data_IF_811410029360
#
_entry.id   IF_811410029360
#
_cell.length_a   1.000
_cell.length_b   1.000
_cell.length_c   1.000
_cell.angle_alpha   90.00
_cell.angle_beta   90.00
_cell.angle_gamma   90.00
#
_symmetry.space_group_name_H-M   'P 1'
#
loop_
_entity.id
_entity.type
_entity.pdbx_description
1 polymer ?
#
# COMPACT_ATOMS: atom_id res chain seq x y z
N UNK A 1 -0.72 -15.77 18.77
CA UNK A 1 -1.15 -14.58 19.20
C UNK A 1 0.02 -13.50 18.62
N UNK A 2 -0.81 -12.76 16.90
CA UNK A 2 -0.38 -11.98 16.51
C UNK A 2 0.42 -10.66 16.89
N UNK A 3 1.65 -10.58 16.89
CA UNK A 3 2.32 -9.15 17.19
C UNK A 3 2.49 -8.01 16.46
N UNK A 4 1.64 -7.42 16.07
CA UNK A 4 1.37 -6.28 15.54
C UNK A 4 1.58 -4.95 16.21
N UNK A 5 2.74 -4.07 16.03
CA UNK A 5 3.19 -3.27 15.78
C UNK A 5 2.14 -2.45 17.24
N UNK A 6 2.90 -2.68 18.66
CA UNK A 6 2.13 -2.25 19.75
C UNK A 6 3.27 -0.71 19.47
N UNK A 7 2.55 0.21 19.24
CA UNK A 7 2.58 1.91 19.97
C UNK A 7 2.03 2.43 20.87
N UNK A 8 2.37 2.76 22.18
CA UNK A 8 1.75 3.15 23.01
C UNK A 8 1.99 5.13 22.59
N UNK A 9 0.15 5.25 22.47
CA UNK A 9 0.10 6.78 22.46
C UNK A 9 0.23 7.59 20.88
N UNK A 10 -0.49 7.76 19.80
CA UNK A 10 0.04 8.10 18.96
C UNK A 10 -1.17 8.97 18.42
N UNK A 11 -1.40 10.29 18.70
CA UNK A 11 -2.81 10.91 17.73
C UNK A 11 -1.80 11.38 16.44
N UNK A 12 -3.46 11.31 15.49
CA UNK A 12 -3.04 11.26 14.16
C UNK A 12 -1.84 12.30 13.85
N UNK A 13 -0.97 11.78 12.68
CA UNK A 13 0.30 12.70 12.70
C UNK A 13 -0.13 14.01 12.02
N UNK A 14 -0.21 14.71 13.13
CA UNK A 14 -0.42 16.53 12.44
C UNK A 14 0.99 16.96 11.42
N UNK A 15 0.96 16.97 10.17
CA UNK A 15 1.85 17.32 9.47
C UNK A 15 1.95 18.55 8.87
N UNK A 16 1.24 19.62 10.03
CA UNK A 16 1.35 20.81 10.08
C UNK A 16 2.64 21.37 10.89
N UNK A 17 2.81 20.70 11.66
CA UNK A 17 4.50 20.72 12.37
C UNK A 17 5.26 20.38 11.85
N UNK A 18 6.68 21.35 12.02
CA UNK A 18 7.67 20.69 11.13
C UNK A 18 8.23 20.09 11.81
N UNK A 19 8.80 18.31 11.72
CA UNK A 19 9.73 17.91 12.15
C UNK A 19 10.75 18.15 11.99
N UNK A 20 11.78 18.39 10.84
CA UNK A 20 12.89 18.48 10.48
C UNK A 20 13.42 20.10 10.98
N UNK A 21 14.71 20.02 12.01
CA UNK A 21 15.34 21.66 12.37
C UNK A 21 15.90 22.00 11.15
N UNK A 22 15.58 23.49 11.10
CA UNK A 22 15.54 23.78 10.00
C UNK A 22 16.99 24.47 9.32
N UNK A 23 17.95 24.28 10.51
CA UNK A 23 19.67 24.44 10.30
C UNK A 23 20.32 23.42 10.17
N UNK A 24 19.78 22.11 10.27
CA UNK A 24 20.09 21.07 9.85
C UNK A 24 20.32 20.17 8.56
N UNK A 25 21.27 19.30 8.80
CA UNK A 25 21.21 18.63 7.51
C UNK A 25 21.12 16.82 7.93
N UNK A 26 20.34 16.29 6.32
CA UNK A 26 19.93 15.42 6.42
C UNK A 26 20.45 14.17 5.71
N UNK A 27 20.85 13.01 6.15
CA UNK A 27 20.48 11.86 5.23
C UNK A 27 19.51 11.23 4.71
N UNK A 28 18.80 11.11 3.84
CA UNK A 28 17.75 9.95 3.44
C UNK A 28 17.75 8.43 3.37
N UNK A 29 17.16 8.16 3.50
CA UNK A 29 16.89 6.32 3.49
C UNK A 29 15.85 6.02 2.96
N UNK A 30 15.64 5.00 1.84
CA UNK A 30 14.72 4.26 1.62
C UNK A 30 14.97 2.74 2.28
N UNK A 31 13.69 2.96 2.82
CA UNK A 31 13.25 1.27 3.84
C UNK A 31 12.76 0.48 3.79
N UNK A 32 12.78 -0.78 3.56
CA UNK A 32 11.97 -1.73 3.88
C UNK A 32 12.47 -3.02 4.61
N UNK A 33 10.79 -3.27 4.77
CA UNK A 33 11.09 -5.18 5.78
C UNK A 33 9.36 -5.34 5.28
N UNK A 34 9.63 -6.74 5.30
CA UNK A 34 8.58 -7.37 4.99
C UNK A 34 7.51 -7.18 5.91
N UNK A 35 5.79 -7.17 4.70
CA UNK A 35 4.75 -7.10 5.33
C UNK A 35 4.44 -7.04 6.72
N UNK A 36 4.47 -8.52 6.83
CA UNK A 36 4.45 -9.32 8.22
C UNK A 36 5.79 -9.80 9.12
N UNK A 37 5.65 -9.92 10.52
CA UNK A 37 7.13 -10.26 11.12
C UNK A 37 6.78 -11.38 11.18
N UNK A 38 5.69 -12.10 11.77
CA UNK A 38 5.70 -13.75 12.30
C UNK A 38 5.65 -14.64 11.35
N UNK A 39 4.98 -15.80 11.30
CA UNK A 39 4.83 -17.03 10.62
C UNK A 39 4.73 -16.57 8.90
N UNK A 40 4.15 -15.97 9.02
CA UNK A 40 3.27 -15.17 7.67
C UNK A 40 4.60 -13.90 7.12
N UNK A 41 5.16 -13.70 8.30
CA UNK A 41 6.73 -13.09 7.58
C UNK A 41 7.43 -13.84 7.16
N UNK A 42 7.76 -15.23 6.91
CA UNK A 42 8.46 -15.94 5.84
C UNK A 42 7.60 -16.20 4.89
N UNK A 43 6.17 -16.46 4.79
CA UNK A 43 5.92 -16.45 3.26
C UNK A 43 5.92 -15.54 2.53
N UNK A 44 5.32 -13.97 3.26
CA UNK A 44 6.02 -12.29 2.75
C UNK A 44 7.25 -12.34 2.52
N UNK A 45 8.39 -13.02 2.93
CA UNK A 45 9.91 -13.10 2.26
C UNK A 45 10.07 -13.78 0.89
N UNK A 46 9.21 -14.88 0.96
CA UNK A 46 9.32 -15.65 0.28
C UNK A 46 8.51 -15.57 -1.44
N UNK A 47 8.20 -14.15 -0.89
CA UNK A 47 7.24 -13.51 -2.11
C UNK A 47 7.43 -12.28 -2.33
N UNK A 48 8.91 -11.85 -1.75
CA UNK A 48 9.10 -10.66 -1.81
C UNK A 48 7.84 -9.56 -1.44
N UNK A 49 7.11 -9.32 -1.01
CA UNK A 49 6.38 -8.73 -0.32
C UNK A 49 6.46 -8.28 1.01
N UNK A 50 6.87 -6.53 0.51
CA UNK A 50 7.41 -6.04 1.45
C UNK A 50 6.39 -4.66 2.11
N UNK A 51 6.59 -3.88 3.37
CA UNK A 51 6.55 -2.59 3.43
C UNK A 51 7.69 -1.37 3.25
N UNK A 52 7.49 -0.39 3.08
CA UNK A 52 7.95 0.37 2.72
C UNK A 52 8.26 2.12 3.20
N UNK A 53 8.96 2.91 3.92
CA UNK A 53 9.17 3.87 4.28
C UNK A 53 10.83 4.60 3.69
N UNK A 54 10.48 5.86 4.42
CA UNK A 54 11.30 7.15 4.27
C UNK A 54 12.45 7.09 5.58
N UNK A 55 13.36 6.94 5.67
CA UNK A 55 14.22 7.39 7.09
C UNK A 55 15.21 8.49 6.84
N UNK A 56 14.86 9.69 7.61
CA UNK A 56 15.81 10.29 7.74
C UNK A 56 16.54 10.89 9.04
N UNK A 57 18.11 10.57 8.66
CA UNK A 57 19.02 10.69 10.03
C UNK A 57 19.58 11.87 9.83
N UNK A 58 19.30 13.11 10.83
CA UNK A 58 20.01 13.96 11.51
C UNK A 58 21.60 13.89 11.34
N UNK A 59 22.66 14.41 10.47
CA UNK A 59 23.92 14.72 10.03
C UNK A 59 24.69 15.11 11.43
N UNK A 60 23.34 16.36 11.76
CA UNK A 60 24.08 16.91 13.07
C UNK A 60 23.97 16.43 14.70
N UNK A 61 23.15 15.58 14.27
CA UNK A 61 22.86 14.79 16.38
C UNK A 61 22.68 13.36 16.14
N UNK A 62 22.56 13.03 14.83
CA UNK A 62 21.87 11.88 14.79
C UNK A 62 20.64 10.67 14.97
N UNK A 63 19.76 11.78 15.62
CA UNK A 63 18.81 11.56 15.75
C UNK A 63 17.89 11.56 14.06
N UNK A 64 16.72 10.13 14.32
CA UNK A 64 16.22 9.31 13.19
C UNK A 64 15.05 9.76 13.32
N UNK A 65 14.41 10.03 12.01
CA UNK A 65 12.92 10.18 11.70
C UNK A 65 12.33 9.03 10.81
N UNK A 66 11.03 8.57 10.78
CA UNK A 66 10.71 7.60 9.56
C UNK A 66 9.11 8.61 9.40
N UNK A 67 8.89 8.67 7.83
CA UNK A 67 7.54 8.50 6.95
C UNK A 67 7.57 7.36 6.37
N UNK A 68 5.96 6.76 6.85
CA UNK A 68 5.64 5.84 6.47
C UNK A 68 4.29 5.84 5.92
N UNK A 69 3.91 5.48 5.28
CA UNK A 69 2.15 5.45 5.28
C UNK A 69 1.65 4.59 4.87
N UNK A 70 0.51 3.99 6.06
CA UNK A 70 0.44 2.95 6.70
C UNK A 70 -0.77 2.65 7.22
N UNK A 71 -1.57 1.85 7.55
CA UNK A 71 -2.55 1.67 8.55
C UNK A 71 -2.74 2.64 10.24
N UNK A 72 -3.66 3.06 10.46
CA UNK A 72 -3.56 3.81 11.69
C UNK A 72 -2.99 3.29 12.94
N UNK A 73 -2.14 3.76 13.75
CA UNK A 73 -1.84 3.71 14.81
C UNK A 73 -2.74 2.61 15.95
N UNK A 74 -3.94 3.16 15.77
CA UNK A 74 -5.24 2.62 17.04
C UNK A 74 -5.64 1.50 16.13
N UNK A 75 -5.69 0.91 15.18
CA UNK A 75 -6.25 0.13 14.44
C UNK A 75 -5.42 -1.42 14.86
N UNK A 76 -6.13 -2.46 15.32
CA UNK A 76 -5.95 -3.56 15.27
C UNK A 76 -5.99 -4.38 13.64
N UNK A 77 -4.74 -4.41 13.21
CA UNK A 77 -4.43 -5.40 12.15
C UNK A 77 -5.47 -6.43 11.64
N UNK A 78 -6.25 -6.39 10.95
CA UNK A 78 -6.80 -8.05 10.46
C UNK A 78 -6.47 -8.10 9.22
N UNK A 79 -5.80 -9.27 8.46
CA UNK A 79 -5.57 -9.43 6.94
C UNK A 79 -6.42 -9.25 5.85
N UNK A 80 -7.60 -9.98 6.54
CA UNK A 80 -9.08 -9.95 6.13
C UNK A 80 -9.69 -8.56 5.52
N UNK A 81 -9.07 -7.64 6.31
CA UNK A 81 -9.56 -6.33 6.22
C UNK A 81 -9.19 -5.70 4.94
N UNK A 82 -8.00 -6.45 4.44
CA UNK A 82 -7.46 -5.89 2.87
C UNK A 82 -7.98 -6.49 1.95
N UNK A 83 -8.79 -7.34 2.29
CA UNK A 83 -9.44 -8.46 0.86
C UNK A 83 -10.91 -8.04 1.02
N UNK A 84 -11.55 -7.07 1.67
CA UNK A 84 -13.00 -7.23 1.55
C UNK A 84 -13.26 -5.82 2.37
N UNK A 85 -14.76 -5.11 1.52
CA UNK A 85 -15.45 -4.09 2.28
C UNK A 85 -16.16 -4.89 3.53
N UNK A 86 -16.92 -4.23 4.37
CA UNK A 86 -18.21 -4.72 5.04
C UNK A 86 -19.39 -3.68 3.88
N UNK A 87 -20.63 -4.34 4.51
CA UNK A 87 -21.34 -3.65 3.38
C UNK A 87 -22.63 -3.55 4.53
N UNK A 88 -22.98 -2.32 4.61
CA UNK A 88 -24.05 -1.80 5.39
C UNK A 88 -25.17 -1.17 4.45
N UNK A 89 -26.20 -1.66 4.56
CA UNK A 89 -27.93 -0.97 4.24
C UNK A 89 -27.93 0.37 4.32
N UNK A 90 -27.99 0.91 3.42
CA UNK A 90 -28.72 2.60 3.55
C UNK A 90 -30.31 2.58 3.49
N UNK A 91 -30.86 2.61 4.26
CA UNK A 91 -32.21 2.91 4.86
C UNK A 91 -32.83 4.06 3.67
N UNK A 92 -32.44 4.71 3.42
CA UNK A 92 -32.63 6.03 2.86
C UNK A 92 -32.60 5.61 1.39
N UNK A 93 -31.68 5.00 0.65
CA UNK A 93 -31.40 5.17 -0.71
C UNK A 93 -31.19 3.75 -1.27
N UNK A 94 -31.38 2.30 -0.11
CA UNK A 94 -31.76 1.23 -0.79
C UNK A 94 -30.43 0.99 -1.17
N UNK A 95 -29.69 1.37 -0.86
CA UNK A 95 -28.16 0.41 -1.71
C UNK A 95 -26.98 0.60 -0.81
N UNK A 96 -26.47 -0.63 -0.62
CA UNK A 96 -25.19 -0.85 0.08
C UNK A 96 -24.39 0.16 -0.35
N UNK A 97 -23.63 0.60 1.22
CA UNK A 97 -22.53 1.38 1.46
C UNK A 97 -21.20 0.35 1.52
N UNK A 98 -20.68 0.44 0.97
CA UNK A 98 -19.46 -0.63 0.97
C UNK A 98 -17.89 0.35 2.07
N UNK A 99 -18.04 -0.05 3.41
CA UNK A 99 -17.06 0.76 4.15
C UNK A 99 -15.96 -0.31 4.43
N UNK A 100 -14.99 -0.03 3.82
CA UNK A 100 -13.36 -0.79 4.31
C UNK A 100 -12.89 -0.08 5.86
N UNK A 101 -13.29 -0.94 6.81
CA UNK A 101 -12.40 -1.03 8.34
C UNK A 101 -11.22 -0.53 8.52
N UNK A 102 -10.21 -0.42 7.69
CA UNK A 102 -9.08 0.16 7.88
C UNK A 102 -8.55 1.64 7.35
N UNK A 103 -8.15 2.44 8.07
CA UNK A 103 -7.58 3.73 7.15
C UNK A 103 -6.17 3.65 7.19
N UNK A 104 -5.88 3.96 6.24
CA UNK A 104 -4.57 4.39 5.86
C UNK A 104 -4.16 6.14 5.83
N UNK A 105 -2.98 6.07 6.85
CA UNK A 105 -2.49 7.77 7.07
C UNK A 105 -0.89 7.69 7.34
N UNK A 106 -0.19 8.56 6.68
CA UNK A 106 1.43 8.96 6.86
C UNK A 106 1.23 8.79 8.50
N UNK A 107 2.33 8.38 8.86
CA UNK A 107 2.62 8.15 10.25
C UNK A 107 3.94 8.18 10.14
N UNK A 108 4.23 9.43 10.80
CA UNK A 108 5.87 9.95 11.61
C UNK A 108 6.26 9.18 12.50
N UNK A 109 7.23 8.24 12.66
CA UNK A 109 8.16 7.61 14.06
C UNK A 109 9.71 8.23 14.06
N UNK A 110 9.54 8.09 15.79
CA UNK A 110 11.08 8.41 15.89
C UNK A 110 11.66 6.98 16.04
N UNK A 111 12.85 6.92 15.26
CA UNK A 111 13.48 6.20 15.45
C UNK A 111 13.48 4.83 13.88
N UNK A 112 14.63 4.52 13.55
CA UNK A 112 14.77 3.36 12.62
C UNK A 112 14.65 2.25 13.66
N UNK A 113 13.75 1.88 14.01
CA UNK A 113 12.99 0.15 14.79
C UNK A 113 14.42 -0.64 14.86
N UNK A 114 15.04 -1.07 15.83
CA UNK A 114 16.07 -1.95 15.84
C UNK A 114 15.19 -3.05 16.84
N UNK A 115 15.05 -4.34 15.82
CA UNK A 115 14.54 -5.53 16.31
C UNK A 115 13.55 -6.16 15.73
N UNK A 116 13.24 -7.24 16.02
CA UNK A 116 12.90 -8.79 15.42
C UNK A 116 11.58 -8.29 14.38
N UNK A 117 11.41 -6.91 14.16
CA UNK A 117 10.16 -6.39 13.13
C UNK A 117 11.08 -4.99 12.18
N UNK A 118 12.32 -5.18 12.75
CA UNK A 118 12.79 -3.85 12.37
C UNK A 118 12.75 -3.38 10.38
N UNK A 119 13.53 -2.60 10.30
CA UNK A 119 13.79 -2.44 8.92
C UNK A 119 14.91 -3.07 8.40
N UNK A 120 14.55 -3.89 7.55
CA UNK A 120 16.12 -4.62 7.54
C UNK A 120 16.52 -4.84 6.45
N UNK A 121 15.97 -3.74 5.37
CA UNK A 121 16.75 -3.04 4.27
C UNK A 121 16.71 -1.79 4.52
N UNK A 122 18.23 -0.96 4.56
CA UNK A 122 17.76 0.42 4.47
C UNK A 122 19.14 1.06 3.88
N UNK A 123 18.51 1.97 3.04
CA UNK A 123 19.57 2.33 1.63
C UNK A 123 19.80 3.39 1.49
N UNK A 124 20.88 4.32 2.15
CA UNK A 124 21.42 5.66 1.80
C UNK A 124 20.90 6.01 0.17
N UNK A 125 20.07 6.78 0.08
CA UNK A 125 19.72 7.16 -1.05
C UNK A 125 19.88 8.36 -1.44
N UNK A 126 20.33 9.05 -0.57
CA UNK A 126 20.56 10.98 -0.45
C UNK A 126 21.50 11.00 0.31
N UNK A 127 22.47 11.54 0.37
CA UNK A 127 23.20 12.35 1.63
C UNK A 127 23.28 13.88 1.17
N UNK A 128 23.02 14.75 2.58
CA UNK A 128 22.71 15.99 2.68
C UNK A 128 21.79 16.97 2.14
N UNK A 129 20.29 16.67 2.84
CA UNK A 129 19.64 17.58 2.14
C UNK A 129 18.91 18.40 3.50
N UNK A 130 18.44 19.37 3.59
CA UNK A 130 18.41 20.67 4.49
C UNK A 130 16.99 20.58 4.99
N UNK A 131 16.73 20.87 6.57
CA UNK A 131 15.78 20.86 6.78
C UNK A 131 14.45 21.22 6.49
N UNK A 132 14.86 22.35 6.06
CA UNK A 132 14.06 23.52 5.41
C UNK A 132 13.49 22.71 3.89
N UNK A 133 14.32 22.23 3.58
CA UNK A 133 13.99 21.56 2.13
C UNK A 133 12.48 19.95 2.54
N UNK A 134 12.95 19.63 3.77
CA UNK A 134 12.89 18.65 3.70
C UNK A 134 10.84 18.53 4.97
N UNK A 135 10.97 19.64 5.70
CA UNK A 135 9.88 20.20 6.28
C UNK A 135 8.67 20.94 5.22
N UNK A 136 9.04 21.81 3.96
CA UNK A 136 8.80 21.83 2.59
C UNK A 136 8.03 20.87 2.05
N UNK A 137 9.18 19.66 1.98
CA UNK A 137 8.32 18.71 1.22
C UNK A 137 7.74 17.85 1.85
N UNK A 138 7.29 17.53 3.42
CA UNK A 138 6.27 17.43 4.52
C UNK A 138 5.21 18.04 4.07
N UNK A 139 4.92 19.42 4.37
CA UNK A 139 4.02 20.13 4.39
C UNK A 139 3.13 20.47 2.83
N UNK A 140 3.85 19.73 1.53
CA UNK A 140 3.16 20.57 0.19
C UNK A 140 2.90 18.82 -0.33
N UNK A 141 4.01 17.36 0.18
CA UNK A 141 3.98 16.39 -0.55
C UNK A 141 3.03 15.29 0.81
N UNK A 142 3.61 15.16 1.67
CA UNK A 142 3.09 14.18 2.72
C UNK A 142 1.66 14.16 3.18
N UNK A 143 1.55 15.54 3.38
CA UNK A 143 0.16 16.14 3.57
C UNK A 143 -0.59 15.89 2.84
N UNK A 144 -0.04 16.75 1.40
CA UNK A 144 -0.85 15.84 0.07
C UNK A 144 -1.31 14.89 -0.28
N UNK A 145 -0.66 14.01 0.25
CA UNK A 145 -0.84 12.11 -0.10
C UNK A 145 -1.57 11.40 0.73
N UNK A 146 -1.26 11.95 1.69
CA UNK A 146 -2.63 11.75 3.06
C UNK A 146 -3.89 12.00 3.00
N UNK A 147 -4.03 13.33 2.16
CA UNK A 147 -5.21 14.37 2.40
C UNK A 147 -6.08 13.66 1.17
N UNK A 148 -5.10 13.05 -0.03
CA UNK A 148 -5.73 12.44 -0.92
C UNK A 148 -6.16 10.21 -1.18
N UNK A 149 -5.06 10.12 -0.24
CA UNK A 149 -5.28 8.76 0.05
C UNK A 149 -6.10 8.32 1.60
N UNK A 150 -7.20 7.69 1.37
CA UNK A 150 -6.99 7.12 2.69
C UNK A 150 -7.74 5.74 2.77
N UNK A 151 -7.47 4.59 1.95
CA UNK A 151 -7.88 3.32 1.49
C UNK A 151 -6.42 2.52 0.93
N UNK A 152 -6.03 1.60 1.02
CA UNK A 152 -4.85 0.76 0.47
C UNK A 152 -6.13 0.22 -1.29
N UNK A 153 -4.82 0.17 -1.63
CA UNK A 153 -5.24 -1.07 -2.71
C UNK A 153 -4.20 -1.32 -3.20
N UNK A 154 -4.44 -2.74 -2.84
CA UNK A 154 -3.17 -3.83 -2.40
C UNK A 154 -2.86 -4.30 -4.14
N UNK A 155 -4.32 -4.45 -5.18
CA UNK A 155 -4.60 -5.12 -6.07
C UNK A 155 -4.68 -4.10 -7.72
N UNK A 156 -3.20 -4.07 -7.78
CA UNK A 156 -3.34 -3.09 -9.63
C UNK A 156 -3.95 -4.21 -10.11
N UNK A 157 -4.30 -3.79 -11.80
CA UNK A 157 -4.77 -4.24 -13.25
C UNK A 157 -3.66 -3.74 -13.89
N UNK A 158 -2.99 -4.73 -14.87
CA UNK A 158 -1.90 -4.77 -15.63
C UNK A 158 -2.40 -5.40 -16.85
N UNK A 159 -1.74 -4.93 -18.13
CA UNK A 159 -2.12 -5.90 -19.57
C UNK A 159 -1.02 -6.53 -19.57
N UNK A 160 -1.01 -7.77 -19.88
CA UNK A 160 -0.27 -8.80 -19.99
C UNK A 160 0.93 -8.25 -21.27
N UNK A 161 0.56 -8.23 -22.15
CA UNK A 161 1.21 -7.84 -23.40
C UNK A 161 2.14 -6.86 -23.22
N UNK A 162 2.22 -5.60 -22.77
CA UNK A 162 2.79 -4.58 -23.08
C UNK A 162 3.04 -4.17 -20.82
N UNK A 163 2.51 -4.67 -20.09
CA UNK A 163 2.42 -4.25 -19.18
C UNK A 163 2.32 -2.46 -19.06
N UNK A 164 0.94 -2.17 -19.33
CA UNK A 164 0.59 -0.95 -19.13
C UNK A 164 -0.37 -1.29 -17.94
N UNK A 165 -0.95 -0.39 -17.38
CA UNK A 165 -1.89 -0.37 -16.01
C UNK A 165 -3.01 0.00 -16.58
N UNK A 166 -4.23 -0.86 -16.44
CA UNK A 166 -5.34 -0.60 -16.76
C UNK A 166 -6.36 0.72 -15.92
N UNK A 167 -6.53 1.90 -16.74
CA UNK A 167 -6.97 3.02 -16.60
C UNK A 167 -6.25 3.75 -16.03
N UNK A 168 -5.02 3.47 -16.14
CA UNK A 168 -3.84 4.14 -15.17
C UNK A 168 -4.16 4.37 -13.86
N UNK A 169 -4.79 3.55 -13.05
CA UNK A 169 -5.08 3.36 -11.87
C UNK A 169 -3.75 3.07 -10.81
N UNK A 170 -3.75 3.49 -9.88
CA UNK A 170 -2.52 3.27 -8.89
C UNK A 170 -2.74 2.69 -7.43
N UNK A 171 -2.28 1.85 -7.02
CA UNK A 171 -2.57 1.05 -5.88
C UNK A 171 -2.50 1.96 -4.37
N UNK A 172 -1.66 3.09 -4.47
CA UNK A 172 -1.94 4.53 -3.54
C UNK A 172 -1.33 3.91 -2.52
N UNK A 173 -0.10 2.68 -2.64
CA UNK A 173 0.44 1.85 -1.40
C UNK A 173 1.50 2.48 -0.55
N UNK A 174 2.45 2.02 0.19
CA UNK A 174 3.51 2.38 0.95
C UNK A 174 4.45 2.35 0.03
N UNK A 175 4.65 1.97 -0.74
CA UNK A 175 5.78 2.09 -2.02
C UNK A 175 5.50 2.81 -3.15
N UNK A 176 4.45 3.24 -3.40
CA UNK A 176 3.89 4.23 -3.60
C UNK A 176 4.21 5.93 -3.38
N UNK A 177 3.62 5.83 -2.02
CA UNK A 177 4.11 6.95 -1.15
C UNK A 177 5.82 7.28 -1.47
N UNK A 178 6.44 6.22 -1.09
CA UNK A 178 8.07 6.27 -0.75
C UNK A 178 8.39 6.63 -2.49
N UNK A 179 7.88 6.18 -3.61
CA UNK A 179 8.43 6.31 -5.00
C UNK A 179 7.80 7.88 -5.27
N UNK A 180 6.78 8.04 -5.27
CA UNK A 180 6.37 9.63 -5.63
C UNK A 180 6.69 10.48 -4.46
N UNK A 181 7.06 10.44 -3.27
CA UNK A 181 7.57 11.12 -2.28
C UNK A 181 9.32 11.50 -2.68
N UNK A 182 10.18 10.12 -3.39
CA UNK A 182 11.20 10.11 -3.55
C UNK A 182 11.17 11.87 -5.38
N UNK A 183 10.29 11.57 -5.76
CA UNK A 183 10.21 11.85 -7.16
C UNK A 183 9.61 13.73 -7.37
N UNK A 184 9.26 13.63 -5.82
CA UNK A 184 8.96 15.33 -5.46
C UNK A 184 10.05 15.89 -5.06
N UNK A 185 10.77 15.04 -4.22
CA UNK A 185 11.97 15.84 -3.71
C UNK A 185 13.08 15.97 -4.73
N UNK A 186 12.83 15.56 -5.80
CA UNK A 186 14.09 15.68 -6.83
C UNK A 186 13.82 16.70 -7.90
N UNK A 187 12.19 16.47 -8.04
CA UNK A 187 11.51 17.11 -9.47
C UNK A 187 11.13 18.81 -8.80
N UNK A 188 10.89 18.46 -7.59
CA UNK A 188 10.05 20.11 -6.84
C UNK A 188 11.19 20.72 -6.13
N UNK A 189 12.00 20.22 -5.14
CA UNK A 189 13.25 20.55 -4.62
C UNK A 189 14.74 20.65 -5.37
N UNK A 190 15.00 19.81 -6.25
CA UNK A 190 16.10 19.45 -6.52
C UNK A 190 17.19 18.49 -6.10
N UNK A 191 16.62 17.82 -5.03
CA UNK A 191 17.28 16.43 -4.30
C UNK A 191 18.17 16.09 -5.30
N UNK A 192 19.10 15.47 -5.00
CA UNK A 192 20.15 14.36 -5.59
C UNK A 192 20.25 13.27 -5.11
N UNK A 193 19.68 12.27 -5.82
CA UNK A 193 19.71 10.96 -5.55
C UNK A 193 20.74 10.06 -6.11
N UNK A 194 21.69 9.14 -5.23
CA UNK A 194 22.40 8.03 -5.82
C UNK A 194 22.48 7.30 -7.00
N UNK A 195 21.31 7.12 -7.51
CA UNK A 195 21.56 5.89 -8.23
C UNK A 195 20.85 4.85 -7.68
N UNK A 196 20.65 4.55 -6.78
CA UNK A 196 20.92 3.10 -5.65
C UNK A 196 19.36 2.68 -6.40
N UNK A 197 19.20 1.23 -6.50
CA UNK A 197 17.82 0.59 -7.05
C UNK A 197 17.23 0.49 -5.19
N UNK A 198 15.72 0.89 -5.42
CA UNK A 198 15.10 0.57 -4.10
C UNK A 198 13.68 -0.55 -5.23
N UNK A 199 13.57 -1.45 -4.34
CA UNK A 199 12.35 -2.30 -4.61
C UNK A 199 10.53 -1.55 -4.62
N UNK A 200 10.03 -1.28 -5.65
CA UNK A 200 8.66 -0.86 -5.59
C UNK A 200 8.16 -2.35 -5.88
N UNK A 201 7.58 -2.83 -4.91
CA UNK A 201 6.38 -4.00 -4.85
C UNK A 201 4.86 -3.70 -5.42
N UNK A 202 4.67 -4.43 -6.16
CA UNK A 202 3.59 -4.14 -7.12
C UNK A 202 2.79 -5.72 -6.83
N UNK A 203 1.47 -5.51 -6.10
CA UNK A 203 0.90 -7.20 -6.99
C UNK A 203 -0.34 -6.34 -7.85
N UNK A 204 -0.55 -7.08 -8.75
CA UNK A 204 -1.21 -7.32 -9.94
C UNK A 204 -2.02 -8.13 -10.16
N UNK A 205 -3.23 -7.84 -11.17
CA UNK A 205 -3.99 -9.24 -11.94
C UNK A 205 -3.11 -8.68 -13.32
N UNK A 206 -2.96 -9.89 -14.14
CA UNK A 206 -2.72 -9.83 -15.86
C UNK A 206 -3.70 -9.90 -16.35
N UNK A 207 -4.39 -8.57 -17.08
CA UNK A 207 -5.10 -8.77 -18.09
C UNK A 207 -4.86 -9.30 -19.59
N UNK A 208 -5.73 -9.87 -20.15
CA UNK A 208 -5.36 -10.66 -21.67
C UNK A 208 -6.40 -9.67 -22.01
N UNK A 209 -5.95 -9.23 -23.40
CA UNK A 209 -6.52 -8.19 -24.44
C UNK A 209 -7.49 -9.26 -25.04
N UNK A 210 -7.42 -10.41 -25.10
CA UNK A 210 -8.15 -11.37 -25.68
C UNK A 210 -9.41 -11.44 -24.66
N UNK A 211 -9.32 -11.20 -23.10
CA UNK A 211 -10.41 -11.58 -22.23
C UNK A 211 -11.85 -10.19 -22.47
N UNK A 212 -12.50 -10.31 -22.11
CA UNK A 212 -13.46 -9.16 -22.08
C UNK A 212 -13.15 -8.48 -20.85
N UNK A 213 -12.53 -6.63 -21.22
CA UNK A 213 -12.17 -5.83 -20.33
C UNK A 213 -12.86 -5.50 -19.23
N UNK A 214 -11.79 -5.41 -18.16
CA UNK A 214 -12.70 -5.07 -16.65
C UNK A 214 -14.22 -4.40 -16.81
N UNK A 215 -15.37 -4.91 -16.34
CA UNK A 215 -16.32 -3.77 -16.38
C UNK A 215 -16.50 -2.97 -14.86
N UNK A 216 -16.81 -1.83 -15.29
CA UNK A 216 -16.97 -1.25 -13.97
C UNK A 216 -18.32 -1.64 -13.27
N UNK A 217 -18.49 -1.27 -12.31
CA UNK A 217 -19.68 -1.57 -11.57
C UNK A 217 -19.92 -0.35 -10.36
N UNK A 218 -21.28 0.42 -11.23
CA UNK A 218 -21.99 1.64 -10.73
C UNK A 218 -22.21 1.67 -9.31
N UNK A 219 -21.78 1.97 -9.21
CA UNK A 219 -22.38 2.17 -7.04
C UNK A 219 -24.24 2.79 -6.71
N UNK A 220 -24.36 3.18 -7.75
CA UNK A 220 -25.65 3.75 -7.66
C UNK A 220 -26.47 3.02 -8.45
N UNK A 221 -26.22 1.91 -9.24
CA UNK A 221 -26.78 1.14 -9.82
C UNK A 221 -27.37 -0.33 -9.01
N UNK A 222 -28.69 0.08 -8.69
CA UNK A 222 -29.21 -1.58 -7.61
C UNK A 222 -28.70 -3.06 -7.99
N UNK A 223 -28.77 -3.18 -9.06
CA UNK A 223 -28.12 -4.13 -9.58
C UNK A 223 -26.45 -4.77 -9.45
N UNK A 224 -25.98 -3.46 -9.70
CA UNK A 224 -24.34 -3.41 -9.49
C UNK A 224 -24.08 -3.73 -8.14
N UNK A 225 -24.77 -2.53 -7.01
CA UNK A 225 -24.60 -2.88 -5.80
C UNK A 225 -24.86 -4.01 -5.24
N UNK A 226 -25.68 -4.71 -5.74
CA UNK A 226 -26.28 -6.22 -5.19
C UNK A 226 -25.04 -7.12 -5.30
N UNK A 227 -24.80 -6.95 -7.00
CA UNK A 227 -23.78 -7.91 -7.11
C UNK A 227 -22.39 -7.91 -6.38
N UNK A 228 -22.00 -6.53 -6.40
CA UNK A 228 -20.54 -6.52 -5.43
C UNK A 228 -21.50 -7.14 -3.83
N UNK A 229 -22.33 -6.72 -3.38
CA UNK A 229 -22.29 -7.23 -1.90
C UNK A 229 -22.91 -8.99 -2.26
N UNK A 230 -23.36 -9.75 -3.01
CA UNK A 230 -23.52 -10.84 -3.34
C UNK A 230 -22.05 -11.72 -3.39
N UNK A 231 -21.01 -11.29 -4.04
CA UNK A 231 -19.87 -11.22 -4.55
C UNK A 231 -18.71 -11.21 -2.91
N UNK A 232 -18.68 -9.98 -2.15
CA UNK A 232 -18.28 -10.53 -1.14
C UNK A 232 -18.85 -11.03 -0.19
N UNK A 233 -19.84 -11.73 0.03
CA UNK A 233 -20.54 -12.60 1.04
C UNK A 233 -20.07 -13.86 0.96
N UNK A 234 -19.93 -14.50 -0.44
CA UNK A 234 -19.32 -15.60 -0.91
C UNK A 234 -17.94 -15.74 -0.44
N UNK A 235 -16.74 -14.67 -0.64
CA UNK A 235 -15.92 -14.33 -0.58
C UNK A 235 -15.40 -14.43 1.56
N UNK A 236 -16.16 -13.93 1.75
CA UNK A 236 -16.67 -14.13 3.60
C UNK A 236 -17.03 -15.33 3.84
N UNK A 237 -17.74 -15.83 3.14
CA UNK A 237 -17.70 -17.28 3.31
C UNK A 237 -16.88 -18.37 2.85
N UNK A 238 -16.40 -18.19 1.99
CA UNK A 238 -14.90 -18.74 1.77
C UNK A 238 -13.34 -18.30 2.77
N UNK A 239 -13.41 -17.79 3.08
CA UNK A 239 -12.12 -17.05 3.23
C UNK A 239 -12.41 -17.40 5.23
N UNK A 240 -13.50 -17.07 5.34
CA UNK A 240 -13.95 -17.91 6.98
C UNK A 240 -13.30 -18.92 7.29
N UNK A 241 -13.15 -20.24 6.36
CA UNK A 241 -12.95 -21.18 6.21
C UNK A 241 -11.19 -21.60 6.93
N UNK A 242 -10.58 -20.80 6.55
CA UNK A 242 -8.76 -20.84 6.90
C UNK A 242 -8.62 -19.42 8.08
N UNK A 243 -7.50 -20.25 8.55
CA UNK A 243 -6.88 -19.45 9.41
C UNK A 243 -6.08 -18.32 8.87
N UNK A 244 -5.93 -17.30 9.58
CA UNK A 244 -5.39 -15.82 8.67
C UNK A 244 -4.36 -16.26 8.00
N UNK A 245 -2.68 -16.99 8.20
CA UNK A 245 -2.06 -17.57 7.57
C UNK A 245 -2.24 -18.21 5.92
N UNK A 246 -2.98 -18.71 6.13
CA UNK A 246 -3.46 -19.95 4.96
C UNK A 246 -4.43 -18.74 4.42
N UNK A 247 -4.94 -18.11 4.79
CA UNK A 247 -5.99 -17.08 3.85
C UNK A 247 -5.33 -16.23 2.84
N UNK A 248 -3.68 -15.78 3.26
CA UNK A 248 -3.28 -14.88 3.03
C UNK A 248 -2.43 -15.98 2.00
N UNK A 249 -1.90 -16.87 2.21
CA UNK A 249 -1.51 -17.57 1.03
C UNK A 249 -2.03 -17.93 -0.13
N UNK A 250 -3.22 -18.36 0.56
CA UNK A 250 -4.47 -18.55 -0.74
C UNK A 250 -4.39 -17.52 -1.28
N UNK A 251 -4.87 -16.62 -0.83
CA UNK A 251 -5.34 -15.14 -1.80
C UNK A 251 -4.22 -14.80 -2.21
N UNK A 252 -2.82 -14.70 -1.91
CA UNK A 252 -1.34 -14.15 -2.41
C UNK A 252 -1.04 -15.53 -3.98
N UNK A 253 -1.60 -16.58 -3.23
CA UNK A 253 -1.11 -17.84 -4.99
C UNK A 253 -2.60 -17.86 -5.92
N UNK A 254 -3.72 -16.98 -5.97
CA UNK A 254 -4.88 -17.40 -6.39
C UNK A 254 -5.66 -18.54 -6.04
N UNK A 255 -5.17 -19.43 -5.04
CA UNK A 255 -5.91 -20.64 -4.81
C UNK A 255 -7.11 -20.43 -3.75
N UNK A 256 -7.69 -19.15 -3.77
CA UNK A 256 -8.45 -18.23 -3.14
C UNK A 256 -9.82 -18.62 -4.30
N UNK A 257 -9.12 -18.35 -5.75
CA UNK A 257 -9.97 -18.10 -6.79
C UNK A 257 -10.31 -19.28 -7.29
N UNK A 258 -9.65 -20.07 -7.18
CA UNK A 258 -9.25 -21.50 -8.09
C UNK A 258 -10.35 -22.60 -8.28
N UNK A 259 -11.90 -21.92 -7.36
CA UNK A 259 -13.03 -22.61 -6.92
C UNK A 259 -14.32 -22.04 -8.35
N UNK A 260 -13.74 -21.24 -9.23
CA UNK A 260 -14.44 -20.93 -10.63
C UNK A 260 -15.65 -20.43 -9.77
N UNK A 261 -16.03 -19.50 -8.64
CA UNK A 261 -17.53 -19.48 -8.21
C UNK A 261 -17.35 -17.68 -8.21
N UNK A 262 -16.48 -16.93 -7.74
CA UNK A 262 -15.88 -16.26 -7.93
C UNK A 262 -15.29 -14.86 -9.16
N UNK A 263 -16.34 -14.37 -9.69
CA UNK A 263 -15.79 -13.33 -10.53
C UNK A 263 -14.56 -12.19 -9.75
N UNK A 264 -13.44 -11.93 -10.33
CA UNK A 264 -12.95 -10.99 -9.87
C UNK A 264 -13.72 -9.21 -9.55
N UNK A 265 -13.92 -8.77 -8.10
CA UNK A 265 -14.24 -7.78 -8.26
C UNK A 265 -13.50 -6.59 -7.33
N UNK A 266 -12.15 -6.07 -8.40
CA UNK A 266 -11.43 -5.48 -7.99
C UNK A 266 -11.73 -4.15 -7.14
N UNK A 267 -11.28 -3.26 -6.22
CA UNK A 267 -11.43 -2.12 -5.76
C UNK A 267 -10.09 -0.96 -6.00
N UNK A 268 -10.20 -0.13 -6.50
CA UNK A 268 -9.34 0.79 -7.19
C UNK A 268 -10.23 2.15 -7.00
N UNK A 269 -9.42 3.19 -5.94
CA UNK A 269 -9.75 4.13 -5.57
C UNK A 269 -11.24 4.43 -5.77
N UNK A 270 -12.07 3.80 -4.91
CA UNK A 270 -13.55 3.79 -4.73
C UNK A 270 -14.41 3.26 -5.80
N UNK A 271 -13.75 2.83 -6.46
CA UNK A 271 -14.12 2.43 -7.38
C UNK A 271 -14.45 0.77 -7.88
N UNK A 272 -15.38 0.01 -8.26
CA UNK A 272 -15.64 -1.60 -8.25
C UNK A 272 -15.38 -2.30 -9.47
N UNK A 273 -14.35 -2.59 -10.21
CA UNK A 273 -14.44 -3.87 -11.95
C UNK A 273 -14.79 -4.96 -11.54
N UNK A 274 -15.35 -5.97 -12.25
CA UNK A 274 -15.64 -6.84 -12.08
C UNK A 274 -14.91 -7.54 -13.37
N UNK A 275 -14.29 -8.44 -13.46
CA UNK A 275 -13.51 -9.34 -14.55
C UNK A 275 -14.43 -10.44 -14.42
N UNK A 276 -14.57 -10.81 -16.09
CA UNK A 276 -15.44 -12.44 -16.42
C UNK A 276 -13.64 -12.54 -17.02
N UNK A 277 -13.34 -13.97 -15.88
CA UNK A 277 -12.37 -14.95 -16.69
C UNK A 277 -12.82 -16.15 -16.31
N UNK A 278 -12.16 -17.26 -17.50
CA UNK A 278 -11.81 -18.31 -17.56
C UNK A 278 -10.92 -19.07 -17.17
N UNK A 279 -10.28 -18.16 -17.12
CA UNK A 279 -8.47 -19.21 -17.22
C UNK A 279 -7.66 -18.39 -14.95
N UNK A 280 -7.55 -19.05 -14.75
CA UNK A 280 -6.66 -19.07 -13.14
C UNK A 280 -6.59 -17.78 -13.60
N UNK A 281 -6.35 -16.87 -12.24
CA UNK A 281 -5.96 -15.15 -12.45
C UNK A 281 -4.54 -15.35 -11.05
N UNK A 282 -3.98 -15.30 -11.26
CA UNK A 282 -2.76 -15.03 -9.99
C UNK A 282 -2.39 -14.07 -9.58
N UNK A 283 -2.24 -13.35 -8.49
CA UNK A 283 -1.59 -12.39 -8.06
C UNK A 283 -0.39 -12.14 -8.59
N UNK A 284 0.19 -11.41 -9.64
CA UNK A 284 1.74 -11.23 -10.29
C UNK A 284 2.37 -10.64 -8.96
N UNK A 285 3.68 -10.46 -8.60
CA UNK A 285 4.23 -9.62 -7.81
C UNK A 285 5.49 -9.40 -8.93
N UNK A 286 5.76 -8.32 -9.00
CA UNK A 286 7.04 -7.53 -9.82
C UNK A 286 7.24 -6.91 -8.42
N UNK A 287 8.76 -7.26 -8.25
CA UNK A 287 9.47 -6.59 -6.83
C UNK A 287 10.90 -6.21 -7.51
N UNK A 288 10.80 -6.40 -9.16
CA UNK A 288 12.47 -5.55 -9.21
C UNK A 288 12.50 -4.54 -9.02
N UNK A 289 13.83 -4.32 -8.72
CA UNK A 289 14.72 -2.74 -8.30
C UNK A 289 14.32 -1.91 -8.95
N UNK A 290 13.68 -1.14 -8.70
CA UNK A 290 13.50 0.45 -9.90
C UNK A 290 14.98 1.30 -9.10
N UNK A 291 15.29 1.89 -10.48
CA UNK A 291 16.62 2.63 -10.06
C UNK A 291 15.73 3.87 -9.46
N UNK A 292 16.51 4.64 -8.60
CA UNK A 292 15.72 5.87 -7.98
C UNK A 292 15.63 7.06 -8.81
N UNK A 293 14.42 7.97 -8.89
CA UNK A 293 14.64 8.86 -9.91
C UNK A 293 15.86 9.80 -9.71
N UNK A 294 16.12 10.18 -10.70
CA UNK A 294 17.83 10.81 -10.86
C UNK A 294 18.57 10.73 -11.51
N UNK A 295 18.76 9.11 -12.03
CA UNK A 295 19.44 8.49 -12.88
C UNK A 295 19.06 8.49 -14.36
N UNK A 296 19.23 9.37 -15.45
CA UNK A 296 19.47 9.24 -16.53
C UNK A 296 20.70 7.88 -17.40
#
# INVERSE_FOLDING_TARGET
>A
MLCLIQILSQNYTDLTNDFFKADHVYQIRALETPVFCDDVGTITRLLNTTHAGLGFIDMNDSSELVFEYNMRPDYIFKPIDFLRPRAILNESTGLYDFIWDFNVTVIVQDALRKGKCGWEKNIVVASGVSGVILNAWQHDYAQWFQDQYHTYTIQEMWYADNLERFDNQHGNQCHDFVWWGMQSLQNTYGVKFNGKEVRRVFVYYLLNRSEPAPQYLNLSNQADNLFIKEFYDKFNAAALKYPENELIERWSTGKLLENNELALVNHLQHQYFFMKTNEKKFLWYESKPHVVPGDE
#
